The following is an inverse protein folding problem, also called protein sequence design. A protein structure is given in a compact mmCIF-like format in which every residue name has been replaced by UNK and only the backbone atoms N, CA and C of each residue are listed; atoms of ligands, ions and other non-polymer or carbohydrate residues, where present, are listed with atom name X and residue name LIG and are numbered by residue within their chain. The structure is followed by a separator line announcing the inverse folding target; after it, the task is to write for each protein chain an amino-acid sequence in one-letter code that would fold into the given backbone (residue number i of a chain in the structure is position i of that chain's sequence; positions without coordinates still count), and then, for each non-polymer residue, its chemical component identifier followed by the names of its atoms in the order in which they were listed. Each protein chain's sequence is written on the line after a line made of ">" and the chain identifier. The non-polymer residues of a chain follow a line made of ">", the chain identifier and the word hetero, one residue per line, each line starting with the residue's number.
data_IF_745878577804
#
_entry.id   IF_745878577804
#
_cell.length_a   1.000
_cell.length_b   1.000
_cell.length_c   1.000
_cell.angle_alpha   90.00
_cell.angle_beta   90.00
_cell.angle_gamma   90.00
#
_symmetry.space_group_name_H-M   'P 1'
#
loop_
_entity.id
_entity.type
_entity.pdbx_description
1 polymer ?
#
# COMPACT_ATOMS: atom_id res chain seq x y z
N UNK A 1 2.39 -4.32 -15.48
CA UNK A 1 3.07 -4.56 -14.18
C UNK A 1 1.94 -5.33 -12.86
N UNK A 2 2.41 -6.42 -12.29
CA UNK A 2 1.36 -7.66 -12.06
C UNK A 2 1.68 -6.90 -10.09
N UNK A 3 0.58 -6.60 -9.82
CA UNK A 3 0.22 -5.98 -8.41
C UNK A 3 -0.72 -7.40 -7.64
N UNK A 4 -0.63 -8.12 -7.98
CA UNK A 4 -1.31 -9.45 -7.18
C UNK A 4 -0.75 -9.69 -5.56
N UNK A 5 0.82 -9.66 -6.14
CA UNK A 5 1.42 -9.85 -4.16
C UNK A 5 1.41 -8.59 -3.35
N UNK A 6 1.40 -7.71 -4.33
CA UNK A 6 1.29 -6.30 -3.46
C UNK A 6 0.04 -5.97 -2.35
N UNK A 7 -1.00 -6.45 -3.43
CA UNK A 7 -2.77 -6.23 -3.07
C UNK A 7 -2.91 -7.33 -1.96
N UNK A 8 -2.22 -8.80 -2.14
CA UNK A 8 -2.27 -9.68 -1.24
C UNK A 8 -1.73 -9.02 -0.01
N UNK A 9 -0.45 -8.64 0.35
CA UNK A 9 -0.11 -7.85 1.28
C UNK A 9 -0.83 -7.11 1.76
N UNK A 10 -1.13 -6.23 1.40
CA UNK A 10 -1.99 -4.75 1.51
C UNK A 10 -3.51 -5.63 2.27
N UNK A 11 -4.23 -6.34 1.71
CA UNK A 11 -5.12 -7.21 2.29
C UNK A 11 -4.88 -7.63 3.51
N UNK A 12 -4.35 -8.69 3.56
CA UNK A 12 -3.31 -9.67 5.12
C UNK A 12 -3.32 -8.41 5.92
N UNK A 13 -2.44 -7.46 5.52
CA UNK A 13 -2.26 -6.58 6.49
C UNK A 13 -3.71 -5.64 7.10
N UNK A 14 -4.41 -5.47 6.49
CA UNK A 14 -5.62 -5.17 7.41
C UNK A 14 -6.57 -6.00 7.83
N UNK A 15 -6.23 -7.05 7.02
CA UNK A 15 -7.00 -8.43 8.08
C UNK A 15 -6.72 -9.05 9.26
N UNK A 16 -5.62 -8.71 9.42
CA UNK A 16 -4.93 -8.92 10.64
C UNK A 16 -5.29 -7.56 11.50
N UNK A 17 -4.80 -6.39 11.18
CA UNK A 17 -5.19 -5.22 11.71
C UNK A 17 -6.87 -5.11 12.34
N UNK A 18 -7.69 -5.90 11.79
CA UNK A 18 -9.19 -5.94 11.94
C UNK A 18 -9.04 -6.88 13.31
N UNK A 19 -8.69 -8.12 12.69
CA UNK A 19 -8.59 -9.42 13.82
C UNK A 19 -8.23 -8.85 15.26
N UNK A 20 -6.67 -8.45 15.20
CA UNK A 20 -6.30 -7.93 16.28
C UNK A 20 -6.84 -6.66 17.59
N UNK A 21 -7.53 -5.90 16.66
CA UNK A 21 -8.34 -4.91 16.81
C UNK A 21 -9.40 -5.05 17.92
N UNK A 22 -10.33 -6.21 17.00
CA UNK A 22 -11.76 -6.77 17.52
C UNK A 22 -11.48 -7.55 18.97
N UNK A 23 -10.27 -8.21 19.33
CA UNK A 23 -9.63 -9.08 20.14
C UNK A 23 -9.95 -8.36 21.46
N UNK A 24 -8.92 -7.30 21.33
CA UNK A 24 -8.57 -5.99 22.27
C UNK A 24 -9.68 -5.78 22.45
N UNK A 25 -10.79 -5.45 21.61
CA UNK A 25 -12.10 -4.90 22.02
C UNK A 25 -13.31 -6.04 22.98
N UNK A 26 -12.19 -6.89 22.75
CA UNK A 26 -13.48 -8.27 23.42
C UNK A 26 -14.68 -8.16 22.31
N UNK A 27 -14.96 -7.99 20.72
CA UNK A 27 -15.50 -8.16 19.94
C UNK A 27 -14.97 -10.05 19.64
N UNK A 28 -16.26 -10.46 19.33
CA UNK A 28 -16.23 -11.86 19.10
C UNK A 28 -15.76 -12.00 17.09
N UNK A 29 -14.62 -13.18 16.91
CA UNK A 29 -14.20 -13.27 16.19
C UNK A 29 -15.07 -13.65 14.79
N UNK A 30 -15.84 -14.44 15.28
CA UNK A 30 -16.83 -14.44 14.25
C UNK A 30 -17.26 -12.99 13.55
N UNK A 31 -17.84 -12.67 14.35
CA UNK A 31 -18.18 -11.08 14.20
C UNK A 31 -17.77 -10.58 13.36
N UNK A 32 -16.72 -10.17 13.87
CA UNK A 32 -14.87 -9.70 12.96
C UNK A 32 -14.95 -10.53 11.37
N UNK A 33 -14.97 -11.72 11.30
CA UNK A 33 -14.97 -12.45 10.01
C UNK A 33 -16.58 -11.84 9.56
N UNK A 34 -17.34 -11.89 9.80
CA UNK A 34 -18.62 -11.21 9.25
C UNK A 34 -18.64 -10.08 8.42
N UNK A 35 -17.97 -8.99 9.39
CA UNK A 35 -18.07 -7.32 8.99
C UNK A 35 -16.74 -7.05 8.43
N UNK A 36 -15.57 -8.45 8.47
CA UNK A 36 -14.54 -8.05 7.17
C UNK A 36 -14.82 -7.45 5.72
N UNK A 37 -14.26 -6.54 5.44
CA UNK A 37 -14.73 -6.05 3.92
C UNK A 37 -13.26 -6.09 3.27
N UNK A 38 -13.50 -6.21 2.02
CA UNK A 38 -12.09 -5.81 1.22
C UNK A 38 -12.31 -4.10 0.97
N UNK A 39 -10.96 -3.96 0.93
CA UNK A 39 -10.11 -2.50 0.97
C UNK A 39 -10.51 -2.00 -0.63
N UNK A 40 -10.74 -3.03 -1.39
CA UNK A 40 -11.12 -2.21 -2.60
C UNK A 40 -10.13 -1.65 -3.64
N UNK A 41 -9.28 -2.42 -3.93
CA UNK A 41 -7.63 -2.18 -4.05
C UNK A 41 -8.19 -2.22 -5.73
N UNK A 42 -7.08 -1.22 -6.56
CA UNK A 42 -7.42 -1.55 -7.51
C UNK A 42 -6.33 0.00 -8.28
N UNK A 43 -6.24 -0.28 -9.31
CA UNK A 43 -4.91 0.39 -9.88
C UNK A 43 -5.34 1.62 -11.09
N UNK A 44 -5.07 2.93 -10.67
CA UNK A 44 -5.21 3.90 -11.74
C UNK A 44 -3.96 4.10 -12.45
N UNK A 45 -3.74 3.48 -14.55
CA UNK A 45 -2.81 3.97 -15.23
C UNK A 45 -2.49 4.65 -15.39
N UNK A 46 -1.22 5.25 -15.05
CA UNK A 46 -0.41 6.55 -15.70
C UNK A 46 0.72 6.67 -16.86
N UNK A 47 1.02 7.84 -16.79
CA UNK A 47 1.90 7.83 -17.53
C UNK A 47 3.24 7.50 -16.91
N UNK A 48 3.67 8.15 -15.97
CA UNK A 48 5.44 7.82 -14.86
C UNK A 48 5.05 6.82 -13.74
N UNK A 49 3.73 6.88 -13.47
CA UNK A 49 3.47 6.25 -12.39
C UNK A 49 2.16 5.23 -12.12
N UNK A 50 1.76 4.46 -11.99
CA UNK A 50 0.73 3.83 -11.71
C UNK A 50 0.38 3.83 -10.08
N UNK A 51 -0.94 4.48 -10.18
CA UNK A 51 -1.54 4.74 -8.82
C UNK A 51 -2.00 3.70 -8.29
N UNK A 52 -1.96 3.77 -7.18
CA UNK A 52 -2.75 2.38 -6.04
C UNK A 52 -3.75 2.75 -5.36
N UNK A 53 -5.17 2.83 -5.53
CA UNK A 53 -5.99 3.10 -4.54
C UNK A 53 -6.93 2.11 -3.84
N UNK A 54 -7.32 3.02 -2.93
CA UNK A 54 -8.35 1.84 -1.81
C UNK A 54 -9.90 2.11 -2.12
N UNK A 55 -10.42 1.44 -1.33
CA UNK A 55 -12.41 2.15 -1.70
C UNK A 55 -12.28 2.11 -2.86
N UNK A 56 -12.25 1.24 -3.70
CA UNK A 56 -12.81 0.93 -5.52
C UNK A 56 -12.18 2.80 -5.90
N UNK A 57 -11.05 3.15 -5.55
CA UNK A 57 -10.56 4.26 -6.06
C UNK A 57 -10.95 5.56 -5.56
N UNK A 58 -11.46 5.97 -4.18
CA UNK A 58 -11.72 7.28 -3.92
C UNK A 58 -10.49 7.45 -3.09
N UNK A 59 -9.48 6.59 -2.32
CA UNK A 59 -8.55 7.07 -1.46
C UNK A 59 -6.99 6.37 -2.23
N UNK A 60 -6.69 7.01 -2.24
CA UNK A 60 -5.02 6.57 -2.49
C UNK A 60 -3.91 5.92 -1.62
N UNK A 61 -3.63 4.87 -2.31
CA UNK A 61 -2.47 4.22 -1.23
C UNK A 61 -1.30 4.68 -1.77
N UNK A 62 -0.44 4.53 -2.96
CA UNK A 62 0.54 4.87 -3.13
C UNK A 62 0.85 5.11 -4.55
N UNK A 63 2.13 5.13 -4.76
CA UNK A 63 2.11 4.86 -6.56
C UNK A 63 3.72 4.05 -6.60
N UNK A 64 3.68 3.63 -8.04
CA UNK A 64 4.22 2.72 -8.24
C UNK A 64 5.17 3.61 -9.61
N UNK A 65 6.46 3.49 -9.86
CA UNK A 65 7.44 4.14 -10.40
C UNK A 65 6.98 2.59 -11.79
N UNK A 66 7.05 3.87 -12.99
CA UNK A 66 6.83 2.53 -13.92
C UNK A 66 8.29 2.66 -15.33
N UNK A 67 9.30 3.22 -14.85
CA UNK A 67 10.36 3.42 -15.34
C UNK A 67 11.37 3.83 -14.82
N UNK A 68 12.85 3.36 -14.69
CA UNK A 68 13.93 3.38 -14.56
C UNK A 68 14.01 5.02 -14.26
N UNK A 69 14.60 5.94 -13.69
CA UNK A 69 14.89 6.68 -13.56
C UNK A 69 16.72 7.69 -12.75
N UNK A 70 16.96 8.44 -12.65
CA UNK A 70 18.20 8.97 -12.03
C UNK A 70 17.91 8.64 -10.90
N UNK A 71 17.04 8.75 -9.83
CA UNK A 71 16.52 8.36 -8.15
C UNK A 71 16.14 7.25 -8.15
N UNK A 72 14.93 6.89 -8.84
CA UNK A 72 14.14 5.50 -8.98
C UNK A 72 13.97 4.58 -10.00
N UNK A 73 13.95 3.60 -9.68
CA UNK A 73 13.84 1.94 -10.21
C UNK A 73 12.35 1.80 -10.52
N UNK A 74 11.85 1.32 -12.03
CA UNK A 74 10.95 0.57 -12.12
C UNK A 74 10.66 -0.40 -11.10
N UNK A 75 8.74 -0.65 -10.63
CA UNK A 75 8.73 -1.02 -9.48
C UNK A 75 8.59 -0.29 -8.24
N UNK A 76 9.14 0.63 -8.02
CA UNK A 76 9.68 1.17 -6.84
C UNK A 76 8.27 1.51 -5.85
N UNK A 77 8.25 1.69 -5.16
CA UNK A 77 6.99 1.79 -4.32
C UNK A 77 6.83 3.18 -3.76
N UNK A 78 6.27 4.20 -4.14
CA UNK A 78 6.47 5.51 -3.54
C UNK A 78 4.76 6.30 -2.46
N UNK A 79 5.74 6.52 -1.46
CA UNK A 79 4.29 6.89 -0.49
C UNK A 79 3.24 8.04 -1.31
N UNK A 80 2.22 8.59 -1.32
CA UNK A 80 1.68 9.53 -1.82
C UNK A 80 1.79 10.84 -1.46
N UNK A 81 1.87 12.02 -1.35
CA UNK A 81 2.08 13.20 -1.15
C UNK A 81 0.98 13.34 -1.27
N UNK A 82 0.22 13.50 -2.42
CA UNK A 82 -1.56 14.23 -2.26
C UNK A 82 -2.20 12.82 -3.35
N UNK A 83 -3.46 13.01 -3.90
CA UNK A 83 -4.14 12.47 -4.29
C UNK A 83 -3.26 12.13 -6.42
N UNK A 84 -2.29 13.85 -6.41
CA UNK A 84 -2.09 13.05 -7.43
C UNK A 84 -0.48 13.14 -8.00
N UNK A 85 0.01 13.41 -6.85
CA UNK A 85 1.70 12.94 -7.06
C UNK A 85 2.47 12.22 -5.90
N UNK A 86 3.49 11.32 -5.94
CA UNK A 86 4.24 10.72 -5.06
C UNK A 86 5.18 11.43 -3.97
N UNK A 87 5.50 11.47 -3.13
CA UNK A 87 6.55 12.22 -2.46
C UNK A 87 8.10 11.50 -3.26
N UNK A 88 9.12 12.41 -3.48
CA UNK A 88 10.56 12.09 -4.13
C UNK A 88 11.44 11.80 -3.18
N UNK A 89 10.84 11.42 -1.77
CA UNK A 89 12.61 11.28 -0.89
C UNK A 89 12.91 10.16 -1.01
N UNK A 90 12.26 9.31 -1.29
CA UNK A 90 12.95 7.49 -0.81
C UNK A 90 11.88 6.61 -1.21
N UNK A 91 12.22 5.65 -2.25
CA UNK A 91 11.49 3.99 -2.34
C UNK A 91 10.96 3.61 -0.61
N UNK A 92 10.08 2.84 -0.64
CA UNK A 92 9.71 2.12 0.22
C UNK A 92 9.40 0.57 0.20
N UNK A 93 10.42 0.47 -0.93
CA UNK A 93 10.46 -0.76 -1.15
C UNK A 93 10.02 -0.86 -2.81
N UNK A 94 10.21 -1.97 -3.53
CA UNK A 94 10.00 -2.43 -5.20
C UNK A 94 9.08 -3.88 -4.84
N UNK A 95 8.08 -3.45 -5.75
CA UNK A 95 7.22 -4.90 -6.67
C UNK A 95 8.06 -5.92 -7.27
N UNK A 96 9.06 -5.46 -7.94
CA UNK A 96 9.65 -6.41 -8.86
C UNK A 96 10.70 -7.70 -8.50
N UNK A 97 11.55 -6.77 -7.23
CA UNK A 97 12.31 -7.48 -6.37
C UNK A 97 11.89 -8.06 -5.41
N UNK A 98 10.83 -7.53 -5.02
CA UNK A 98 10.14 -8.48 -3.79
C UNK A 98 10.01 -7.63 -2.56
N UNK A 99 10.30 -6.31 -2.25
CA UNK A 99 10.79 -5.91 -1.54
C UNK A 99 9.70 -4.85 -0.57
N UNK A 100 8.93 -5.67 0.19
CA UNK A 100 7.19 -5.18 0.45
C UNK A 100 7.50 -5.05 1.99
N UNK A 101 8.43 -5.28 2.91
CA UNK A 101 8.00 -4.99 4.15
C UNK A 101 7.86 -3.72 4.79
N UNK A 102 7.67 -2.21 3.67
CA UNK A 102 7.31 -1.46 4.34
C UNK A 102 5.40 -1.22 4.00
N UNK A 103 5.16 -2.34 3.50
CA UNK A 103 3.91 -1.93 2.95
C UNK A 103 2.84 -2.42 4.25
N UNK A 104 1.87 -1.17 4.59
CA UNK A 104 0.67 -1.73 5.50
C UNK A 104 -0.43 -1.07 4.86
N UNK A 105 -1.69 -1.60 5.07
CA UNK A 105 -3.01 -1.17 4.35
C UNK A 105 -3.45 0.19 4.63
N UNK A 106 -2.44 0.89 5.57
CA UNK A 106 -2.77 2.60 5.16
C UNK A 106 -1.89 3.11 4.43
N UNK A 107 -0.85 2.41 4.24
CA UNK A 107 -0.30 3.02 2.74
C UNK A 107 1.59 2.62 3.08
N UNK A 108 2.30 3.18 2.91
CA UNK A 108 3.61 2.72 3.07
C UNK A 108 4.05 3.53 4.50
N UNK A 109 5.35 3.31 5.13
CA UNK A 109 5.67 3.30 6.09
C UNK A 109 6.31 4.92 6.00
N UNK A 110 6.12 6.20 6.58
CA UNK A 110 6.84 7.10 7.04
C UNK A 110 8.65 6.43 7.06
N UNK A 111 9.31 7.48 6.26
CA UNK A 111 10.88 7.59 6.71
C UNK A 111 10.90 7.84 8.51
N UNK A 112 11.88 6.89 9.41
CA UNK A 112 12.39 7.24 10.36
C UNK A 112 12.99 8.86 10.59
N UNK A 113 12.72 9.36 11.81
CA UNK A 113 13.42 10.82 11.72
C UNK A 113 14.90 10.51 12.05
N UNK A 114 15.58 11.26 11.15
CA UNK A 114 16.95 11.00 11.13
C UNK A 114 17.72 9.71 10.14
N UNK A 115 16.73 8.79 9.60
CA UNK A 115 16.95 7.64 8.36
C UNK A 115 17.14 8.76 7.42
N UNK A 116 18.19 8.73 6.28
CA UNK A 116 18.15 9.10 5.02
C UNK A 116 18.04 8.24 3.56
#
# INVERSE_FOLDING_TARGET
>A
MDYEKLFTKIQEDYDEFLIHTSVHMGIDLETVKKSQRELGLCVRRGRKYDKICKRDGVEVWGFVQLEDCDKFKKGDLLMAESWHKPTKNKARGNIITGGLSQVMHTGLRYLKKGAA
#
